data_IF_557235326679
#
_entry.id   IF_557235326679
#
_cell.length_a   1.000
_cell.length_b   1.000
_cell.length_c   1.000
_cell.angle_alpha   90.00
_cell.angle_beta   90.00
_cell.angle_gamma   90.00
#
_symmetry.space_group_name_H-M   'P 1'
#
loop_
_entity.id
_entity.type
_entity.pdbx_description
1 polymer ?
#
# COMPACT_ATOMS: atom_id res chain seq x y z
N UNK A 1 9.16 18.10 -0.04
CA UNK A 1 10.03 18.62 -0.72
C UNK A 1 10.51 16.86 -1.59
N UNK A 2 10.03 16.37 -3.11
CA UNK A 2 10.38 15.32 -3.69
C UNK A 2 11.95 15.51 -3.94
N UNK A 3 12.71 14.02 -3.64
CA UNK A 3 13.97 14.29 -4.28
C UNK A 3 14.61 14.38 -5.40
N UNK A 4 15.41 15.13 -5.63
CA UNK A 4 15.88 15.17 -6.95
C UNK A 4 17.02 14.62 -7.50
N UNK A 5 17.70 13.33 -6.77
CA UNK A 5 18.85 12.61 -6.57
C UNK A 5 17.89 10.81 -6.81
N UNK A 6 18.76 10.21 -7.30
CA UNK A 6 18.14 9.24 -7.89
C UNK A 6 16.82 8.86 -8.80
N UNK A 7 15.57 9.75 -8.51
CA UNK A 7 14.16 9.23 -9.02
C UNK A 7 13.54 10.60 -8.02
N UNK A 8 13.06 10.99 -8.84
CA UNK A 8 11.53 12.50 -8.48
C UNK A 8 10.98 11.53 -7.90
N UNK A 9 10.76 11.02 -6.39
CA UNK A 9 10.05 10.47 -5.16
C UNK A 9 10.03 10.90 -3.93
N UNK A 10 9.09 10.86 -3.57
CA UNK A 10 8.94 11.82 -1.83
C UNK A 10 9.86 11.01 -1.26
N UNK A 11 10.60 10.83 -0.13
CA UNK A 11 11.56 10.62 1.10
C UNK A 11 11.29 9.98 1.74
N UNK A 12 11.63 8.68 1.98
CA UNK A 12 10.73 7.59 3.27
C UNK A 12 11.48 8.35 4.64
N UNK A 13 10.68 8.36 5.64
CA UNK A 13 11.18 8.97 7.08
C UNK A 13 10.92 7.64 7.45
N UNK A 14 11.91 7.12 8.23
CA UNK A 14 11.83 6.08 9.60
C UNK A 14 12.32 6.70 10.68
N UNK A 15 11.77 6.61 11.94
CA UNK A 15 11.51 6.80 13.45
C UNK A 15 12.10 5.61 14.06
N UNK A 16 13.02 5.57 14.51
CA UNK A 16 13.33 4.32 15.54
C UNK A 16 13.63 5.02 16.86
N UNK A 17 12.48 4.53 17.64
CA UNK A 17 12.30 5.14 19.27
C UNK A 17 13.77 4.56 20.08
N UNK A 18 14.30 5.44 20.86
CA UNK A 18 15.11 4.75 22.05
C UNK A 18 14.83 4.95 23.67
N UNK A 19 14.79 3.68 23.87
CA UNK A 19 14.07 3.35 25.69
C UNK A 19 15.81 3.95 26.29
N UNK A 20 15.20 4.70 27.47
CA UNK A 20 16.30 3.93 28.71
C UNK A 20 15.83 2.86 29.48
N UNK A 21 17.03 2.63 30.37
CA UNK A 21 16.63 1.05 31.09
C UNK A 21 15.40 0.76 31.92
N UNK A 22 14.40 2.12 32.23
CA UNK A 22 13.20 1.38 32.60
C UNK A 22 11.95 1.41 31.73
N UNK A 23 12.51 1.26 29.97
CA UNK A 23 11.20 1.23 28.74
C UNK A 23 10.77 2.60 28.69
N UNK A 24 11.51 3.85 28.98
CA UNK A 24 10.74 4.72 28.67
C UNK A 24 11.24 5.48 27.41
N UNK A 25 10.54 5.70 26.70
CA UNK A 25 10.83 6.63 24.95
C UNK A 25 11.75 8.13 25.47
N UNK A 26 12.94 7.86 25.51
CA UNK A 26 13.69 9.48 25.62
C UNK A 26 14.35 9.70 24.51
N UNK A 27 13.93 9.68 23.33
CA UNK A 27 13.82 10.24 21.69
C UNK A 27 14.05 9.26 20.82
N UNK A 28 14.19 9.62 20.01
CA UNK A 28 14.40 8.86 18.42
C UNK A 28 15.68 8.86 16.97
N UNK A 29 16.17 7.83 17.14
CA UNK A 29 16.77 8.34 15.32
C UNK A 29 16.05 8.31 14.34
N UNK A 30 16.43 9.43 13.39
CA UNK A 30 15.74 9.68 12.46
C UNK A 30 16.29 9.55 10.84
N UNK A 31 15.42 8.72 10.52
CA UNK A 31 16.64 8.48 8.77
C UNK A 31 15.08 8.94 7.79
N UNK A 32 16.27 9.80 6.90
CA UNK A 32 15.54 10.43 5.51
C UNK A 32 15.95 9.86 4.39
N UNK A 33 15.53 9.45 3.70
CA UNK A 33 16.15 8.61 2.17
C UNK A 33 15.12 7.97 1.56
N UNK A 34 15.57 7.20 0.37
CA UNK A 34 14.78 6.41 -0.37
C UNK A 34 15.13 5.15 -0.13
N UNK A 35 14.19 4.08 -0.43
CA UNK A 35 14.78 2.94 -0.09
C UNK A 35 15.12 2.28 -1.45
N UNK A 36 16.19 1.23 -1.35
CA UNK A 36 16.67 1.02 -2.57
C UNK A 36 16.01 0.02 -3.57
N UNK A 37 16.73 -0.34 -4.54
CA UNK A 37 15.78 -1.18 -6.06
C UNK A 37 15.67 -3.02 -4.83
N UNK A 38 16.57 -3.31 -4.05
CA UNK A 38 16.45 -4.77 -3.39
C UNK A 38 15.36 -4.50 -2.80
N UNK A 39 14.50 -3.15 -2.07
CA UNK A 39 13.58 -3.55 -1.22
C UNK A 39 12.50 -3.71 -2.19
N UNK A 40 12.27 -3.54 -3.30
CA UNK A 40 11.05 -4.02 -4.31
C UNK A 40 11.75 -4.89 -4.71
N UNK A 41 12.21 -5.44 -4.84
CA UNK A 41 12.90 -7.03 -5.87
C UNK A 41 12.70 -7.91 -4.55
N UNK A 42 13.00 -7.92 -3.67
CA UNK A 42 12.92 -9.24 -2.45
C UNK A 42 11.48 -9.37 -2.08
N UNK A 43 11.52 -10.82 -1.46
CA UNK A 43 10.29 -10.95 -1.42
C UNK A 43 10.16 -10.20 0.20
N UNK A 44 8.83 -9.79 0.55
CA UNK A 44 8.04 -9.28 1.33
C UNK A 44 8.49 -9.97 3.01
N UNK A 45 8.83 -11.73 2.90
CA UNK A 45 8.82 -11.96 4.00
C UNK A 45 10.62 -12.89 4.20
N UNK A 46 11.20 -12.02 3.48
CA UNK A 46 12.61 -11.76 3.42
C UNK A 46 13.11 -10.42 4.18
N UNK A 47 12.08 -9.43 3.80
CA UNK A 47 12.36 -7.97 4.48
C UNK A 47 12.04 -7.98 6.06
N UNK A 48 13.01 -7.44 6.78
CA UNK A 48 13.22 -7.93 8.46
C UNK A 48 11.37 -7.69 8.97
N UNK A 49 11.28 -6.21 8.90
CA UNK A 49 10.03 -6.05 9.08
C UNK A 49 8.51 -6.00 8.65
N UNK A 50 8.53 -6.45 6.89
CA UNK A 50 7.61 -7.00 6.26
C UNK A 50 7.14 -8.26 6.72
N UNK A 51 8.41 -9.48 7.26
CA UNK A 51 8.49 -10.68 7.54
C UNK A 51 7.41 -11.12 8.47
N UNK A 52 7.76 -10.05 9.35
CA UNK A 52 6.81 -10.11 10.66
C UNK A 52 5.02 -9.74 10.39
N UNK A 53 4.61 -8.69 9.63
CA UNK A 53 3.39 -8.10 8.98
C UNK A 53 2.92 -9.42 7.78
N UNK A 54 3.86 -9.91 7.29
CA UNK A 54 3.13 -10.90 6.24
C UNK A 54 2.65 -12.43 7.10
N UNK A 55 3.81 -12.65 8.04
CA UNK A 55 4.05 -14.38 8.68
C UNK A 55 2.54 -13.87 9.76
N UNK A 56 2.26 -13.10 10.10
CA UNK A 56 0.73 -12.28 10.99
C UNK A 56 -0.52 -12.40 10.10
N UNK A 57 -0.25 -11.42 8.89
CA UNK A 57 -1.52 -11.61 8.34
C UNK A 57 -1.59 -13.05 7.81
N UNK A 58 -0.59 -13.92 7.09
CA UNK A 58 -0.83 -14.90 6.70
C UNK A 58 -1.03 -15.97 7.84
N UNK A 59 -0.50 -15.82 8.91
CA UNK A 59 -1.85 -17.21 10.48
C UNK A 59 -3.10 -16.45 10.34
N UNK A 60 -3.19 -15.11 10.84
CA UNK A 60 -5.05 -14.71 11.29
C UNK A 60 -5.87 -14.80 10.13
N UNK A 61 -5.52 -15.16 8.74
CA UNK A 61 -6.15 -15.63 7.71
C UNK A 61 -7.17 -16.80 7.87
N UNK A 62 -6.42 -17.59 8.87
CA UNK A 62 -7.12 -18.77 9.07
C UNK A 62 -6.98 -19.86 7.64
N UNK A 63 -6.16 -19.60 6.72
CA UNK A 63 -6.01 -20.58 5.43
C UNK A 63 -4.74 -20.90 5.90
N UNK A 64 -4.53 -22.77 5.39
CA UNK A 64 -3.74 -23.48 5.21
C UNK A 64 -3.07 -22.75 4.16
N UNK A 65 -1.52 -22.92 4.39
CA UNK A 65 -0.76 -22.17 3.08
C UNK A 65 -0.28 -23.30 1.99
N UNK A 66 -1.00 -24.53 2.37
CA UNK A 66 -0.66 -25.66 0.71
C UNK A 66 -1.96 -25.50 0.19
N UNK A 67 -3.09 -24.99 1.07
CA UNK A 67 -4.33 -24.68 0.05
C UNK A 67 -4.28 -23.43 -1.22
N UNK A 68 -5.31 -23.54 -1.77
CA UNK A 68 -5.77 -22.81 -2.78
C UNK A 68 -6.12 -21.31 -2.39
N UNK A 69 -6.74 -21.25 -1.09
CA UNK A 69 -7.03 -19.86 -1.06
C UNK A 69 -5.53 -19.26 0.20
N UNK A 70 -4.72 -20.09 0.63
CA UNK A 70 -3.39 -19.70 1.42
C UNK A 70 -2.29 -19.31 0.57
N UNK A 71 -2.22 -19.96 -1.28
CA UNK A 71 -1.26 -19.60 -2.15
C UNK A 71 -1.78 -18.56 -2.53
N UNK A 72 -3.28 -18.00 -3.45
CA UNK A 72 -3.29 -17.19 -3.41
C UNK A 72 -2.99 -15.31 -3.03
N UNK A 73 -3.36 -15.82 -0.93
CA UNK A 73 -3.23 -14.87 -0.21
C UNK A 73 -1.92 -14.22 -0.19
N UNK A 74 -0.89 -15.59 -0.24
CA UNK A 74 0.24 -15.11 0.02
C UNK A 74 1.03 -14.58 -1.30
N UNK A 75 0.72 -14.99 -2.74
CA UNK A 75 0.55 -13.93 -4.18
C UNK A 75 0.49 -12.58 -3.81
N UNK A 76 -0.82 -12.43 -3.23
CA UNK A 76 -1.27 -10.77 -3.01
C UNK A 76 -0.59 -10.13 -2.20
N UNK A 77 0.01 -11.01 -0.98
CA UNK A 77 0.90 -10.48 -0.27
C UNK A 77 2.67 -10.05 -0.87
N UNK A 78 3.12 -10.71 -1.58
CA UNK A 78 4.19 -10.86 -2.67
C UNK A 78 3.85 -9.56 -3.51
N UNK A 79 2.75 -9.63 -4.18
CA UNK A 79 2.88 -8.42 -5.32
C UNK A 79 2.46 -7.00 -4.44
N UNK A 80 1.72 -7.07 -3.23
CA UNK A 80 1.11 -6.02 -2.64
C UNK A 80 2.15 -5.19 -2.85
N UNK A 81 1.60 -3.23 -3.37
CA UNK A 81 2.97 -2.05 -3.35
C UNK A 81 3.39 -2.18 -2.08
N UNK A 82 4.62 -2.05 -2.57
CA UNK A 82 5.94 -2.38 -0.93
C UNK A 82 5.92 -0.98 -0.27
N UNK A 83 5.66 -0.06 -0.77
CA UNK A 83 5.35 1.25 0.08
C UNK A 83 4.12 1.58 1.03
N UNK A 84 3.12 0.92 0.23
CA UNK A 84 1.88 0.59 0.81
C UNK A 84 1.87 -0.12 2.49
N UNK A 85 2.74 -1.08 1.78
CA UNK A 85 2.89 -2.58 2.29
C UNK A 85 4.06 -2.17 4.04
N UNK A 86 4.80 -1.21 3.79
CA UNK A 86 5.13 -0.70 5.14
C UNK A 86 4.45 0.02 5.89
N UNK A 87 3.51 0.97 5.69
CA UNK A 87 2.60 1.70 6.22
C UNK A 87 1.56 0.83 6.59
N UNK A 88 0.46 0.14 6.03
CA UNK A 88 -0.49 -0.28 6.39
C UNK A 88 -0.66 -0.88 7.57
N UNK A 89 -1.60 -1.01 8.43
CA UNK A 89 -1.51 -1.22 9.71
C UNK A 89 -2.17 -3.37 9.29
N UNK A 90 -2.05 -3.94 10.46
CA UNK A 90 -1.75 -5.20 10.07
C UNK A 90 -3.10 -6.21 9.89
N UNK A 91 -3.88 -5.32 11.14
CA UNK A 91 -5.69 -5.66 10.71
C UNK A 91 -6.39 -5.26 9.31
N UNK A 92 -5.58 -4.25 8.83
CA UNK A 92 -6.21 -3.20 7.38
C UNK A 92 -5.52 -4.50 6.27
N UNK A 93 -4.47 -4.42 6.46
CA UNK A 93 -4.15 -5.77 5.49
C UNK A 93 -4.56 -6.82 5.07
N UNK A 94 -4.81 -7.25 6.28
CA UNK A 94 -5.62 -8.77 6.36
C UNK A 94 -7.18 -8.50 5.55
N UNK A 95 -7.48 -7.44 5.85
CA UNK A 95 -8.96 -7.39 5.87
C UNK A 95 -9.06 -7.00 4.11
N UNK A 96 -8.07 -6.13 3.57
CA UNK A 96 -7.46 -5.71 2.03
C UNK A 96 -7.47 -6.51 1.44
N UNK A 97 -6.55 -7.81 1.87
CA UNK A 97 -5.76 -8.77 1.68
C UNK A 97 -7.30 -10.03 1.30
N UNK A 98 -7.58 -10.48 2.33
CA UNK A 98 -8.71 -11.08 1.93
C UNK A 98 -10.15 -10.42 1.53
N UNK A 99 -10.57 -9.17 0.73
CA UNK A 99 -11.13 -8.19 0.24
C UNK A 99 -10.80 -9.10 -1.50
N UNK A 100 -9.43 -8.57 -1.72
CA UNK A 100 -8.36 -9.08 -3.17
C UNK A 100 -8.73 -10.40 -3.37
N UNK A 101 -8.80 -11.18 -2.38
CA UNK A 101 -8.86 -12.70 -2.83
C UNK A 101 -10.54 -12.91 -2.95
N UNK A 102 -11.32 -12.21 -2.68
CA UNK A 102 -12.64 -12.42 -3.38
C UNK A 102 -13.25 -11.99 -4.15
N UNK A 103 -12.61 -10.87 -4.76
CA UNK A 103 -12.95 -10.13 -5.92
C UNK A 103 -12.30 -10.75 -7.18
N UNK A 104 -11.53 -11.50 -7.21
CA UNK A 104 -10.57 -12.29 -7.62
C UNK A 104 -11.39 -13.40 -8.35
N UNK A 105 -12.68 -13.65 -7.46
CA UNK A 105 -13.46 -14.27 -7.65
C UNK A 105 -14.90 -14.17 -8.43
N UNK A 106 -14.88 -12.73 -8.03
CA UNK A 106 -16.13 -11.92 -8.58
C UNK A 106 -16.23 -11.05 -9.64
N UNK A 107 -14.66 -10.79 -10.24
CA UNK A 107 -14.57 -9.96 -11.17
C UNK A 107 -15.18 -8.60 -10.65
N UNK A 108 -14.85 -8.20 -9.84
CA UNK A 108 -15.65 -6.66 -9.07
C UNK A 108 -14.62 -5.39 -9.43
N UNK A 109 -15.17 -4.12 -9.86
CA UNK A 109 -14.24 -3.80 -9.28
C UNK A 109 -14.06 -3.24 -8.03
N UNK A 110 -12.70 -2.57 -7.10
CA UNK A 110 -12.93 -2.14 -5.92
C UNK A 110 -11.83 -1.40 -5.54
N UNK A 111 -12.02 -0.67 -4.89
CA UNK A 111 -11.49 0.65 -4.49
C UNK A 111 -10.77 0.54 -2.99
N UNK A 112 -9.53 0.15 -2.71
CA UNK A 112 -8.73 0.76 -1.17
C UNK A 112 -8.61 1.51 -0.89
N UNK A 113 -8.91 2.62 0.15
CA UNK A 113 -8.54 3.88 -0.01
C UNK A 113 -7.27 4.21 1.47
N UNK A 114 -5.95 4.88 1.85
CA UNK A 114 -5.44 4.41 2.84
C UNK A 114 -5.03 6.28 2.84
N UNK A 115 -5.55 6.93 3.71
CA UNK A 115 -4.67 8.06 4.17
C UNK A 115 -3.73 8.04 5.26
N UNK A 116 -2.44 8.96 4.52
CA UNK A 116 -1.20 8.83 5.34
C UNK A 116 -0.94 9.36 6.52
N UNK A 117 -0.19 9.18 7.50
CA UNK A 117 -0.42 9.48 9.14
C UNK A 117 -0.05 10.92 8.94
N UNK A 118 0.09 11.70 8.11
CA UNK A 118 0.48 13.22 8.23
C UNK A 118 -0.94 14.21 7.15
N UNK A 119 -1.95 13.25 6.72
CA UNK A 119 -2.95 13.94 6.28
C UNK A 119 -2.71 14.24 4.74
N UNK A 120 -1.34 14.44 4.04
CA UNK A 120 -1.02 14.67 2.93
C UNK A 120 -1.27 14.56 1.61
N UNK A 121 -1.17 12.77 1.72
CA UNK A 121 -1.44 12.08 0.25
C UNK A 121 -2.68 10.63 1.18
N UNK A 122 -3.41 10.59 0.07
CA UNK A 122 -4.35 9.53 0.48
C UNK A 122 -3.75 8.55 -0.83
N UNK A 123 -3.94 7.30 -0.68
CA UNK A 123 -3.46 6.18 -1.76
C UNK A 123 -4.82 5.62 -2.11
N UNK A 124 -5.12 5.56 -2.94
CA UNK A 124 -6.03 4.55 -3.81
C UNK A 124 -5.54 3.15 -4.97
N UNK A 125 -5.71 1.98 -3.92
CA UNK A 125 -5.36 0.86 -4.88
C UNK A 125 -6.58 0.62 -5.41
N UNK A 126 -6.33 0.37 -7.37
CA UNK A 126 -8.19 0.15 -7.73
C UNK A 126 -7.86 -0.79 -8.21
N UNK A 127 -8.62 -1.93 -8.01
CA UNK A 127 -8.30 -3.02 -9.03
C UNK A 127 -9.76 -3.14 -9.68
N UNK A 128 -9.62 -3.61 -10.96
CA UNK A 128 -10.33 -3.82 -11.91
C UNK A 128 -10.27 -5.49 -12.45
N UNK A 129 -11.57 -5.40 -12.78
CA UNK A 129 -11.17 -6.85 -14.59
C UNK A 129 -10.49 -6.58 -15.08
N UNK A 130 -9.57 -7.23 -15.89
CA UNK A 130 -8.40 -7.00 -16.63
C UNK A 130 -8.81 -7.12 -18.15
N UNK A 131 -10.34 -7.84 -18.34
CA UNK A 131 -11.57 -7.40 -19.46
C UNK A 131 -11.99 -6.98 -19.90
N UNK A 132 -12.43 -5.47 -18.80
CA UNK A 132 -12.74 -4.60 -19.25
C UNK A 132 -11.74 -3.10 -18.52
N UNK A 133 -10.61 -3.49 -18.56
CA UNK A 133 -9.77 -2.44 -17.81
C UNK A 133 -9.29 -1.66 -19.18
N UNK A 134 -9.22 -0.29 -19.67
CA UNK A 134 -9.05 0.11 -19.68
C UNK A 134 -9.00 1.90 -19.87
N UNK A 135 -8.02 2.34 -20.79
CA UNK A 135 -7.54 3.76 -19.94
C UNK A 135 -8.79 5.01 -19.91
N UNK A 136 -9.75 4.87 -20.46
CA UNK A 136 -10.90 5.62 -20.30
C UNK A 136 -11.51 5.33 -18.90
N UNK A 137 -11.87 3.98 -18.76
CA UNK A 137 -12.39 3.72 -17.34
C UNK A 137 -11.26 4.19 -16.13
N UNK A 138 -9.99 3.94 -16.03
CA UNK A 138 -8.97 4.69 -15.30
C UNK A 138 -9.44 6.23 -15.12
N UNK A 139 -9.25 6.63 -16.61
CA UNK A 139 -9.59 8.17 -16.29
C UNK A 139 -10.87 8.68 -15.20
N UNK A 140 -11.60 7.58 -15.89
CA UNK A 140 -13.72 8.11 -14.87
C UNK A 140 -12.89 7.88 -13.14
N UNK A 141 -12.18 6.96 -12.44
CA UNK A 141 -12.13 6.56 -11.44
C UNK A 141 -11.49 7.95 -11.07
N UNK A 142 -10.33 8.34 -12.00
CA UNK A 142 -9.13 9.03 -11.58
C UNK A 142 -10.13 10.20 -11.26
N UNK A 143 -11.12 10.63 -11.99
CA UNK A 143 -11.99 12.13 -12.02
C UNK A 143 -12.82 12.20 -10.66
N UNK A 144 -13.25 10.93 -10.36
CA UNK A 144 -14.19 10.34 -9.19
C UNK A 144 -13.19 10.84 -7.94
N UNK A 145 -12.30 10.11 -7.90
CA UNK A 145 -11.36 10.52 -7.09
C UNK A 145 -10.80 11.94 -6.78
N UNK A 146 -10.50 12.94 -7.79
CA UNK A 146 -10.24 14.35 -7.85
C UNK A 146 -11.25 14.86 -7.08
N UNK A 147 -12.59 14.53 -7.90
CA UNK A 147 -14.22 15.19 -7.50
C UNK A 147 -14.28 14.90 -5.98
N UNK A 148 -13.92 13.62 -5.58
CA UNK A 148 -14.76 13.55 -3.95
C UNK A 148 -13.68 13.54 -2.71
N UNK A 149 -12.18 13.97 -3.35
CA UNK A 149 -11.40 13.92 -2.56
C UNK A 149 -10.71 16.00 -2.35
N UNK A 150 -10.94 16.36 -3.51
CA UNK A 150 -10.79 17.81 -3.44
C UNK A 150 -9.08 17.81 -3.85
N UNK A 151 -8.20 16.38 -4.77
CA UNK A 151 -7.29 16.82 -4.96
C UNK A 151 -6.54 17.53 -5.56
N UNK A 152 -5.55 18.05 -5.50
CA UNK A 152 -4.65 19.41 -5.92
C UNK A 152 -3.93 18.19 -7.06
N UNK A 153 -3.22 17.10 -6.67
CA UNK A 153 -2.52 17.03 -8.14
C UNK A 153 -2.87 15.14 -7.40
N UNK A 154 -2.47 14.15 -8.88
CA UNK A 154 -2.92 12.74 -8.67
C UNK A 154 -1.58 12.33 -9.53
N UNK A 155 -1.20 11.00 -8.90
CA UNK A 155 -0.27 10.30 -9.82
C UNK A 155 -1.02 9.00 -9.50
N UNK A 156 -0.52 7.83 -10.51
CA UNK A 156 -0.83 6.51 -10.83
C UNK A 156 0.07 5.51 -11.27
N UNK A 157 0.38 4.76 -10.96
CA UNK A 157 0.88 3.30 -11.84
C UNK A 157 0.02 2.57 -11.62
N UNK A 158 0.14 1.98 -12.85
CA UNK A 158 -0.63 0.62 -13.40
C UNK A 158 0.36 -0.61 -13.20
N UNK A 159 -0.20 -1.82 -12.33
CA UNK A 159 0.43 -2.95 -12.77
C UNK A 159 -0.24 -4.11 -13.20
N UNK A 160 0.14 -4.97 -13.65
CA UNK A 160 -0.12 -5.98 -14.75
C UNK A 160 0.61 -7.58 -14.02
N UNK A 161 0.02 -8.33 -13.19
CA UNK A 161 0.54 -9.42 -12.61
C UNK A 161 -0.05 -10.50 -13.62
N UNK A 162 -0.26 -11.68 -13.27
CA UNK A 162 -0.75 -12.85 -13.61
C UNK A 162 -2.36 -13.21 -13.09
N UNK A 163 -2.19 -12.47 -12.37
CA UNK A 163 -4.30 -12.06 -12.02
C UNK A 163 -5.20 -11.77 -12.64
N UNK A 164 -5.76 -12.24 -12.94
CA UNK A 164 -6.92 -11.68 -13.24
C UNK A 164 -7.87 -10.66 -13.37
N UNK A 165 -7.13 -9.43 -12.49
CA UNK A 165 -7.26 -8.10 -11.75
C UNK A 165 -5.73 -7.32 -12.73
N UNK A 166 -6.33 -5.82 -13.21
CA UNK A 166 -5.12 -4.96 -12.98
C UNK A 166 -5.65 -4.43 -11.53
N UNK A 167 -4.51 -3.68 -11.45
CA UNK A 167 -4.08 -3.09 -10.06
C UNK A 167 -3.57 -1.51 -10.62
N UNK A 168 -4.53 -0.45 -10.18
CA UNK A 168 -3.71 0.93 -10.65
C UNK A 168 -3.70 1.27 -8.92
N UNK A 169 -2.38 2.03 -8.66
CA UNK A 169 -2.29 2.72 -7.53
C UNK A 169 -2.19 4.45 -7.87
N UNK A 170 -3.20 4.74 -7.24
CA UNK A 170 -3.53 6.21 -7.72
C UNK A 170 -2.82 6.76 -5.89
N UNK A 171 -1.78 7.91 -6.21
CA UNK A 171 -1.21 8.31 -4.93
C UNK A 171 -1.36 10.19 -5.45
N UNK A 172 -2.77 10.49 -4.04
CA UNK A 172 -3.58 11.90 -4.28
C UNK A 172 -3.17 12.63 -3.15
N UNK A 173 -2.04 13.84 -3.82
CA UNK A 173 -2.39 15.20 -2.86
C UNK A 173 -4.08 15.52 -2.72
N UNK A 174 -4.04 15.51 -1.31
CA UNK A 174 -5.25 16.42 -0.88
C UNK A 174 -4.58 17.25 -0.19
N UNK A 175 -5.89 18.81 0.05
CA UNK A 175 -5.58 19.98 0.81
C UNK A 175 -5.01 19.43 2.29
N UNK A 176 -4.17 19.77 2.84
CA UNK A 176 -3.76 20.14 4.23
C UNK A 176 -5.27 20.74 4.81
N UNK A 177 -6.26 19.68 5.55
CA UNK A 177 -7.17 20.59 6.27
C UNK A 177 -6.52 21.10 7.91
N UNK A 178 -6.56 22.40 7.60
CA UNK A 178 -5.90 23.41 8.68
C UNK A 178 -6.82 22.93 9.74
N UNK A 179 -5.82 21.97 11.06
CA UNK A 179 -6.75 22.26 12.35
C UNK A 179 -8.14 22.17 11.98
N UNK A 180 -8.62 20.58 12.83
CA UNK A 180 -9.72 20.86 13.28
C UNK A 180 -9.07 20.83 15.02
N UNK A 181 -8.74 21.65 15.66
CA UNK A 181 -8.45 21.91 17.03
C UNK A 181 -9.77 20.79 17.75
#
# INVERSE_FOLDING_TARGET
>A
QRSRVHRPAYPDYIAVKKFNSKGEVVGERRFLGLYTARVYNERPDEIPLLRRKFQSVMKRSGFLRDDYAGKELEQILTVYPRDELFQIEQDELLKVAKSILYIQERRRIELFLREDVYGQFVTCLAFFPRDIYNTELRLKVEQVLVDRLGAEDVEFVTHFSESVLARVQFTIRVPQVENRQ
#
